data_IF_724781789192
#
_entry.id   IF_724781789192
#
_cell.length_a   1.000
_cell.length_b   1.000
_cell.length_c   1.000
_cell.angle_alpha   90.00
_cell.angle_beta   90.00
_cell.angle_gamma   90.00
#
_symmetry.space_group_name_H-M   'P 1'
#
loop_
_entity.id
_entity.type
_entity.pdbx_description
1 polymer ?
#
# COMPACT_ATOMS: atom_id res chain seq x y z
N UNK A 1 5.75 -3.90 10.29
CA UNK A 1 6.79 -3.86 11.57
C UNK A 1 7.11 -2.46 10.76
N UNK A 2 7.80 -1.19 12.12
CA UNK A 2 8.26 -0.26 11.64
C UNK A 2 9.28 -0.40 12.52
N UNK A 3 10.87 0.46 12.24
CA UNK A 3 11.83 0.00 13.22
C UNK A 3 12.08 1.88 13.03
N UNK A 4 11.90 2.84 14.07
CA UNK A 4 11.52 4.35 13.99
C UNK A 4 13.17 4.59 14.49
N UNK A 5 14.18 3.87 14.50
CA UNK A 5 15.38 4.61 15.19
C UNK A 5 16.24 4.85 13.33
N UNK A 6 15.33 4.45 12.45
CA UNK A 6 16.32 4.19 10.75
C UNK A 6 15.67 6.01 10.72
N UNK A 7 16.46 6.22 9.78
CA UNK A 7 16.07 7.34 8.74
C UNK A 7 15.14 7.41 8.32
N UNK A 8 14.54 8.63 8.07
CA UNK A 8 12.92 9.53 7.01
C UNK A 8 13.16 8.32 6.01
N UNK A 9 11.46 7.53 5.50
CA UNK A 9 12.02 6.43 4.08
C UNK A 9 12.13 5.41 4.47
N UNK A 10 13.59 4.98 5.84
CA UNK A 10 13.99 3.56 5.57
C UNK A 10 13.22 3.10 7.30
N UNK A 11 12.09 3.09 7.45
CA UNK A 11 11.65 2.82 8.84
C UNK A 11 10.76 1.76 8.90
N UNK A 12 9.88 1.06 7.72
CA UNK A 12 9.19 0.18 7.29
C UNK A 12 10.19 -1.01 7.15
N UNK A 13 10.05 -1.94 8.30
CA UNK A 13 10.91 -2.74 8.12
C UNK A 13 10.03 -4.55 7.86
N UNK A 14 8.56 -4.45 7.87
CA UNK A 14 8.15 -5.69 6.74
C UNK A 14 6.37 -4.85 6.74
N UNK A 15 6.05 -5.24 5.60
CA UNK A 15 4.64 -5.38 4.82
C UNK A 15 3.78 -6.58 4.79
N UNK A 16 3.15 -6.91 5.65
CA UNK A 16 2.17 -8.55 5.09
C UNK A 16 0.81 -7.53 4.49
N UNK A 17 0.24 -8.55 3.61
CA UNK A 17 -0.74 -8.02 2.71
C UNK A 17 -2.04 -9.24 2.89
N UNK A 18 -3.44 -8.75 2.83
CA UNK A 18 -4.15 -10.36 3.00
C UNK A 18 -4.34 -11.10 1.73
N UNK A 19 -3.93 -11.95 1.24
CA UNK A 19 -4.30 -12.59 -0.65
C UNK A 19 -5.72 -12.36 -0.47
N UNK A 20 -5.58 -12.22 -2.22
CA UNK A 20 -6.75 -12.41 -2.53
C UNK A 20 -6.81 -13.27 -3.51
N UNK A 21 -5.81 -13.81 -4.52
CA UNK A 21 -5.73 -15.27 -5.12
C UNK A 21 -5.31 -16.09 -4.19
N UNK A 22 -6.16 -16.61 -3.11
CA UNK A 22 -5.93 -17.73 -2.61
C UNK A 22 -7.54 -18.30 -1.78
N UNK A 23 -7.55 -19.57 -1.68
CA UNK A 23 -9.14 -20.38 -1.50
C UNK A 23 -9.28 -19.46 0.22
N UNK A 24 -8.17 -19.51 0.84
CA UNK A 24 -7.97 -18.93 2.23
C UNK A 24 -7.42 -18.11 2.78
N UNK A 25 -8.00 -16.87 3.10
CA UNK A 25 -6.97 -15.85 3.16
C UNK A 25 -6.46 -15.97 4.16
N UNK A 26 -4.81 -15.25 3.81
CA UNK A 26 -3.71 -15.16 4.96
C UNK A 26 -2.61 -14.04 4.49
N UNK A 27 -2.07 -14.00 5.49
CA UNK A 27 -0.99 -12.71 5.14
C UNK A 27 0.02 -13.30 4.23
N UNK A 28 0.22 -12.50 3.57
CA UNK A 28 1.40 -12.51 3.09
C UNK A 28 2.89 -11.44 2.63
N UNK A 29 3.98 -11.52 2.42
CA UNK A 29 4.48 -10.47 2.23
C UNK A 29 4.57 -9.39 1.37
N UNK A 30 4.42 -8.20 0.82
CA UNK A 30 3.85 -7.34 -0.06
C UNK A 30 5.11 -7.48 -1.18
N UNK A 31 4.82 -7.47 -1.95
CA UNK A 31 5.46 -7.62 -3.31
C UNK A 31 5.42 -6.37 -3.96
N UNK A 32 7.08 -5.65 -4.28
CA UNK A 32 6.80 -4.41 -5.00
C UNK A 32 6.09 -4.46 -6.60
N UNK A 33 6.77 -5.29 -7.04
CA UNK A 33 6.39 -5.50 -8.58
C UNK A 33 4.85 -6.09 -8.35
N UNK A 34 4.34 -6.39 -8.18
CA UNK A 34 2.41 -6.58 -7.88
C UNK A 34 1.50 -5.59 -7.71
N UNK A 35 0.52 -5.50 -8.65
CA UNK A 35 -0.60 -4.46 -8.09
C UNK A 35 -1.66 -4.88 -7.57
N UNK A 36 -1.81 -3.54 -6.69
CA UNK A 36 -3.11 -4.10 -5.03
C UNK A 36 -4.11 -3.13 -5.56
N UNK A 37 -5.55 -3.84 -5.35
CA UNK A 37 -6.33 -2.91 -5.15
C UNK A 37 -6.44 -2.51 -3.30
N UNK A 38 -6.94 -1.57 -3.38
CA UNK A 38 -7.11 -1.04 -2.31
C UNK A 38 -8.57 -0.04 -1.81
N UNK A 39 -8.64 -0.41 -0.56
CA UNK A 39 -9.54 0.39 -0.22
C UNK A 39 -9.59 1.99 0.63
N UNK A 40 -9.66 2.82 0.02
CA UNK A 40 -9.24 4.50 0.59
C UNK A 40 -9.83 5.57 0.67
N UNK A 41 -10.06 6.49 1.16
CA UNK A 41 -10.94 7.54 1.50
C UNK A 41 -10.43 8.49 -0.15
N UNK A 42 -11.47 9.18 -0.54
CA UNK A 42 -11.11 10.42 -1.36
C UNK A 42 -10.14 10.90 -1.14
N UNK A 43 -9.91 11.62 -0.38
CA UNK A 43 -9.30 12.87 0.18
C UNK A 43 -7.84 11.91 0.36
N UNK A 44 -7.52 10.40 0.64
CA UNK A 44 -5.90 10.53 0.02
C UNK A 44 -5.80 10.07 -1.36
N UNK A 45 -6.82 9.43 -2.21
CA UNK A 45 -6.71 9.20 -3.85
C UNK A 45 -6.77 10.75 -4.22
N UNK A 46 -6.81 11.37 -3.67
CA UNK A 46 -6.51 13.28 -4.39
C UNK A 46 -5.25 13.90 -4.14
N UNK A 47 -4.48 12.78 -3.04
CA UNK A 47 -2.83 13.06 -2.59
C UNK A 47 -3.03 14.16 -1.13
N UNK A 48 -4.11 14.05 -0.17
CA UNK A 48 -4.48 15.04 1.13
C UNK A 48 -2.97 14.31 1.42
N UNK A 49 -2.94 14.97 3.22
CA UNK A 49 -1.60 14.76 3.75
C UNK A 49 -0.26 14.50 3.22
N UNK A 50 0.01 14.89 1.83
CA UNK A 50 1.03 14.58 1.35
C UNK A 50 1.56 13.41 0.42
N UNK A 51 0.10 12.73 0.26
CA UNK A 51 0.10 11.19 -0.38
C UNK A 51 0.15 11.43 -1.47
N UNK A 52 0.70 12.43 -2.32
CA UNK A 52 1.02 12.39 -3.30
C UNK A 52 1.25 11.55 -4.57
N UNK A 53 1.93 10.90 -4.29
CA UNK A 53 2.29 9.26 -5.00
C UNK A 53 1.22 8.49 -4.93
N UNK A 54 0.06 8.55 -4.21
CA UNK A 54 -1.00 7.82 -4.56
C UNK A 54 -1.96 8.29 -5.97
N UNK A 55 -2.05 9.67 -5.56
CA UNK A 55 -2.58 10.50 -6.94
C UNK A 55 -1.40 10.37 -8.71
N UNK A 56 -0.65 10.48 -8.11
CA UNK A 56 0.35 10.34 -9.35
C UNK A 56 0.40 8.67 -9.77
N UNK A 57 0.25 7.89 -9.06
CA UNK A 57 0.63 6.68 -9.34
C UNK A 57 -0.55 5.36 -9.01
N UNK A 58 -1.51 6.18 -9.09
CA UNK A 58 -2.88 5.21 -8.87
C UNK A 58 -2.97 4.32 -10.76
N UNK A 59 -3.38 3.81 -10.43
CA UNK A 59 -4.31 3.09 -12.05
C UNK A 59 -5.74 3.59 -11.55
N UNK A 60 -6.15 3.48 -13.31
CA UNK A 60 -7.87 3.57 -13.25
C UNK A 60 -8.26 2.74 -12.79
N UNK A 61 -9.19 3.07 -11.74
CA UNK A 61 -9.89 1.86 -11.35
C UNK A 61 -11.54 2.13 -12.26
N UNK A 62 -11.19 0.75 -13.07
CA UNK A 62 -12.98 0.67 -13.73
C UNK A 62 -13.68 -0.14 -12.75
N UNK A 63 -14.52 0.72 -12.23
CA UNK A 63 -15.71 -0.12 -11.83
C UNK A 63 -16.70 -0.01 -12.22
#
# INVERSE_FOLDING_TARGET
VYDISKPPGNRVKSVNVLCTVCRVPRYEPLNPKKVYKLVLPSYLVDGGDGFTMIKEKKLKHDS
#
